data_IF_484020323835
#
_entry.id   IF_484020323835
#
_cell.length_a   1.000
_cell.length_b   1.000
_cell.length_c   1.000
_cell.angle_alpha   90.00
_cell.angle_beta   90.00
_cell.angle_gamma   90.00
#
_symmetry.space_group_name_H-M   'P 1'
#
loop_
_entity.id
_entity.type
_entity.pdbx_description
1 polymer ?
#
# COMPACT_ATOMS: atom_id res chain seq x y z
N UNK A 1 -15.17 11.45 -14.60
CA UNK A 1 -14.70 10.29 -15.08
C UNK A 1 -15.26 9.09 -14.13
N UNK A 2 -16.28 8.07 -14.72
CA UNK A 2 -16.52 6.77 -14.41
C UNK A 2 -15.88 5.95 -14.50
N UNK A 3 -14.33 5.30 -13.13
CA UNK A 3 -14.26 4.49 -13.07
C UNK A 3 -14.77 3.12 -13.19
N UNK A 4 -14.95 2.33 -14.39
CA UNK A 4 -15.52 1.02 -14.39
C UNK A 4 -14.29 -0.18 -13.53
N UNK A 5 -15.22 -0.30 -12.45
CA UNK A 5 -14.89 -1.36 -11.91
C UNK A 5 -14.17 -2.52 -12.56
N UNK A 6 -12.96 -2.63 -13.11
CA UNK A 6 -12.43 -3.91 -13.73
C UNK A 6 -12.60 -4.86 -13.02
N UNK A 7 -13.46 -5.70 -13.52
CA UNK A 7 -14.24 -6.98 -12.72
C UNK A 7 -14.04 -7.95 -13.16
N UNK A 8 -12.76 -9.32 -13.17
CA UNK A 8 -13.16 -10.13 -13.22
C UNK A 8 -14.33 -10.92 -12.82
N UNK A 9 -14.48 -12.36 -13.43
CA UNK A 9 -15.66 -13.04 -12.52
C UNK A 9 -15.47 -13.02 -11.14
N UNK A 10 -14.23 -13.30 -10.48
CA UNK A 10 -14.29 -13.31 -9.39
C UNK A 10 -13.76 -12.06 -8.35
N UNK A 11 -13.95 -10.87 -9.42
CA UNK A 11 -12.96 -9.59 -9.02
C UNK A 11 -11.74 -9.36 -8.87
N UNK A 12 -10.71 -10.51 -9.07
CA UNK A 12 -9.44 -10.53 -8.68
C UNK A 12 -8.63 -10.18 -10.07
N UNK A 13 -7.75 -9.51 -10.20
CA UNK A 13 -6.88 -8.50 -10.94
C UNK A 13 -5.57 -9.73 -11.05
N UNK A 14 -5.47 -10.43 -11.49
CA UNK A 14 -3.62 -11.23 -11.56
C UNK A 14 -2.94 -10.64 -12.39
N UNK A 15 -1.38 -11.27 -12.39
CA UNK A 15 -0.10 -10.76 -13.02
C UNK A 15 -0.48 -11.47 -14.29
N UNK A 16 -0.22 -10.41 -15.62
CA UNK A 16 -0.22 -11.02 -17.01
C UNK A 16 -2.05 -10.31 -17.38
N UNK A 17 -2.58 -9.92 -16.66
CA UNK A 17 -3.84 -8.82 -16.98
C UNK A 17 -3.26 -7.82 -17.45
N UNK A 18 -4.22 -7.08 -18.55
CA UNK A 18 -3.60 -5.83 -19.17
C UNK A 18 -4.09 -4.50 -17.99
N UNK A 19 -4.92 -4.80 -17.45
CA UNK A 19 -5.18 -3.21 -16.21
C UNK A 19 -4.40 -3.99 -14.55
N UNK A 20 -3.45 -5.14 -14.69
CA UNK A 20 -2.89 -5.29 -13.49
C UNK A 20 -2.25 -4.32 -12.98
N UNK A 21 -1.27 -3.51 -13.84
CA UNK A 21 -0.63 -2.34 -12.97
C UNK A 21 -1.47 -1.33 -12.82
N UNK A 22 -2.41 -0.96 -13.51
CA UNK A 22 -3.23 0.19 -13.18
C UNK A 22 -4.09 -0.36 -11.96
N UNK A 23 -4.40 -1.30 -11.92
CA UNK A 23 -5.00 -1.57 -10.46
C UNK A 23 -4.53 -1.22 -9.01
N UNK A 24 -2.94 -2.15 -9.38
CA UNK A 24 -2.13 -1.63 -8.39
C UNK A 24 -1.64 -0.76 -7.69
N UNK A 25 -2.10 0.40 -8.90
CA UNK A 25 -1.77 1.71 -8.42
C UNK A 25 -2.86 2.78 -8.43
N UNK A 26 -4.27 1.65 -8.34
CA UNK A 26 -5.50 2.91 -8.36
C UNK A 26 -6.60 2.05 -6.92
N UNK A 27 -5.74 0.84 -6.41
CA UNK A 27 -6.49 0.18 -5.33
C UNK A 27 -5.63 0.35 -3.89
N UNK A 28 -6.66 0.91 -2.74
CA UNK A 28 -5.85 1.22 -1.51
C UNK A 28 -6.31 -0.16 -0.72
N UNK A 29 -5.28 -0.54 0.04
CA UNK A 29 -5.41 -1.99 0.52
C UNK A 29 -7.16 -2.40 1.20
N UNK A 30 -7.31 -3.70 0.57
CA UNK A 30 -8.52 -4.29 1.42
C UNK A 30 -8.96 -3.42 2.63
N UNK A 31 -10.48 -3.32 2.85
CA UNK A 31 -10.94 -3.41 4.52
C UNK A 31 -10.51 -1.46 5.06
N UNK A 32 -9.08 -0.78 4.42
CA UNK A 32 -8.45 0.34 4.60
C UNK A 32 -9.81 1.26 5.60
N UNK A 33 -11.03 1.82 4.20
CA UNK A 33 -11.85 2.37 4.89
C UNK A 33 -12.42 1.65 6.38
N UNK A 34 -12.61 0.36 6.84
CA UNK A 34 -13.26 0.34 7.46
C UNK A 34 -12.09 0.37 8.83
N UNK A 35 -11.23 0.28 8.86
CA UNK A 35 -9.98 0.66 9.78
C UNK A 35 -10.02 2.72 9.72
N UNK A 36 -9.84 2.81 8.99
CA UNK A 36 -9.99 4.58 9.06
C UNK A 36 -11.45 5.08 9.82
N UNK A 37 -12.26 4.20 9.70
CA UNK A 37 -13.70 4.50 10.40
C UNK A 37 -13.47 4.33 11.98
N UNK A 38 -12.55 3.75 12.31
CA UNK A 38 -12.26 3.24 13.85
C UNK A 38 -11.09 4.37 14.16
N UNK A 39 -10.30 4.55 13.20
CA UNK A 39 -9.16 5.25 13.73
C UNK A 39 -8.56 6.57 12.65
N UNK A 40 -9.61 7.65 12.63
CA UNK A 40 -9.53 9.03 12.45
C UNK A 40 -7.78 9.66 12.07
N UNK A 41 -7.28 9.57 12.25
CA UNK A 41 -5.84 9.72 12.36
C UNK A 41 -4.73 8.53 12.09
N UNK A 42 -5.20 7.82 11.27
CA UNK A 42 -4.24 6.99 10.31
C UNK A 42 -3.27 7.29 9.00
N UNK A 43 -2.62 6.34 8.94
CA UNK A 43 -1.72 6.42 7.55
C UNK A 43 -1.59 5.31 6.89
N UNK A 44 -0.89 5.59 5.68
CA UNK A 44 -0.41 3.93 5.15
C UNK A 44 1.06 4.10 5.16
N UNK A 45 1.50 2.95 5.41
CA UNK A 45 2.73 2.47 5.30
C UNK A 45 3.18 1.15 4.41
N UNK A 46 4.12 1.01 3.50
CA UNK A 46 4.63 0.03 3.27
C UNK A 46 5.51 -0.98 3.82
N UNK A 47 5.14 -1.85 3.88
CA UNK A 47 5.98 -2.88 5.29
C UNK A 47 7.37 -3.73 4.12
N UNK A 48 8.54 -3.22 5.01
CA UNK A 48 9.49 -4.27 4.56
C UNK A 48 9.54 -5.86 4.43
N UNK A 49 10.12 -6.04 3.56
CA UNK A 49 10.40 -7.12 2.92
C UNK A 49 9.19 -7.79 2.21
N UNK A 50 7.85 -7.37 1.89
CA UNK A 50 6.74 -7.37 1.39
C UNK A 50 5.97 -6.56 0.12
N UNK A 51 6.70 -5.26 0.51
CA UNK A 51 5.91 -4.53 -0.25
C UNK A 51 4.28 -3.93 -0.09
N UNK A 52 3.97 -4.71 0.91
CA UNK A 52 2.66 -4.41 0.90
C UNK A 52 2.03 -3.58 1.52
N UNK A 53 1.40 -2.45 1.37
CA UNK A 53 0.62 -0.81 1.69
C UNK A 53 -0.45 -1.31 2.33
N UNK A 54 -0.02 -0.75 3.57
CA UNK A 54 -1.13 -1.14 5.15
C UNK A 54 -1.74 0.21 5.98
N UNK A 55 -3.09 0.04 6.44
CA UNK A 55 -3.44 1.33 7.33
C UNK A 55 -3.09 0.98 8.58
N UNK A 56 -2.32 1.96 9.17
CA UNK A 56 -1.88 1.90 10.45
C UNK A 56 -2.22 2.91 11.03
N UNK A 57 -2.29 2.60 12.44
CA UNK A 57 -2.44 4.11 13.75
C UNK A 57 -1.31 5.22 13.53
N UNK A 58 -1.16 6.30 13.67
CA UNK A 58 -0.66 6.92 14.00
C UNK A 58 1.02 6.55 14.72
N UNK A 59 0.33 5.82 16.21
CA UNK A 59 1.43 5.44 17.15
C UNK A 59 2.20 4.22 15.94
N UNK A 60 1.64 3.70 15.17
CA UNK A 60 2.64 2.25 14.07
C UNK A 60 3.09 3.05 13.29
N UNK A 61 2.57 4.48 12.53
CA UNK A 61 3.80 4.94 12.02
C UNK A 61 4.56 6.02 12.23
N UNK A 62 4.57 6.42 13.70
CA UNK A 62 5.63 6.90 14.03
C UNK A 62 6.58 5.80 15.15
N UNK A 63 6.17 4.99 14.70
CA UNK A 63 7.28 3.28 15.24
C UNK A 63 7.86 2.46 13.56
N UNK A 64 7.01 2.63 12.60
CA UNK A 64 7.50 2.26 11.26
C UNK A 64 8.74 3.40 11.08
N UNK A 65 8.97 4.47 11.15
CA UNK A 65 9.70 5.55 10.91
C UNK A 65 10.84 6.02 11.78
N UNK A 66 10.36 5.63 12.91
CA UNK A 66 11.65 5.91 14.47
C UNK A 66 12.22 4.77 14.83
N UNK A 67 11.93 3.53 14.16
CA UNK A 67 12.06 2.00 14.09
C UNK A 67 12.73 1.45 13.51
N UNK A 68 13.30 2.40 12.65
CA UNK A 68 14.03 2.18 11.31
C UNK A 68 13.81 1.10 10.46
N UNK A 69 12.08 0.64 10.47
CA UNK A 69 11.51 -0.09 9.27
C UNK A 69 11.43 0.22 8.23
N UNK A 70 10.88 1.60 8.42
CA UNK A 70 11.41 2.44 6.89
C UNK A 70 12.47 2.92 6.08
N UNK A 71 13.69 2.78 7.00
CA UNK A 71 14.91 2.98 6.27
C UNK A 71 15.42 1.62 5.57
N UNK A 72 15.17 0.51 6.23
CA UNK A 72 14.76 -0.80 5.59
C UNK A 72 14.27 -0.85 4.46
N UNK A 73 12.94 -0.25 4.03
CA UNK A 73 12.13 -0.33 3.11
C UNK A 73 12.89 0.58 1.99
N UNK A 74 13.31 1.90 2.19
CA UNK A 74 14.24 2.31 1.62
C UNK A 74 15.04 1.77 0.49
N UNK A 75 16.02 0.98 1.49
CA UNK A 75 17.36 -0.49 1.19
C UNK A 75 17.01 -1.16 -0.20
N UNK A 76 15.56 -1.44 0.60
CA UNK A 76 14.89 -2.87 -0.09
C UNK A 76 14.18 -2.50 -1.94
N UNK A 77 13.92 -0.99 -1.81
CA UNK A 77 13.11 -0.51 -3.07
C UNK A 77 14.26 0.51 -4.04
N UNK A 78 15.57 -0.29 -3.33
CA UNK A 78 16.85 0.19 -4.06
C UNK A 78 17.09 2.04 -5.16
N UNK A 79 16.33 2.84 -3.58
CA UNK A 79 16.61 3.95 -4.07
C UNK A 79 18.27 4.20 -3.71
N UNK A 80 18.63 3.74 -4.95
CA UNK A 80 20.25 4.34 -4.89
C UNK A 80 19.67 5.98 -5.59
N UNK A 81 19.48 6.81 -4.79
CA UNK A 81 20.09 7.94 -5.34
C UNK A 81 21.39 8.52 -5.26
N UNK A 82 22.23 7.61 -5.68
CA UNK A 82 23.31 7.79 -5.98
C UNK A 82 23.39 8.03 -7.68
N UNK A 83 23.97 9.92 -7.57
CA UNK A 83 24.29 10.52 -9.11
C UNK A 83 24.34 9.77 -10.27
#
# INVERSE_FOLDING_TARGET
MNLQQIETESGLILPGHPFFNDYLYCTLPPTWRNFAFHNPDFAFVARSGSGILEAVTQQEMEEYVEGGEYDKWLEECGDDDED
#
